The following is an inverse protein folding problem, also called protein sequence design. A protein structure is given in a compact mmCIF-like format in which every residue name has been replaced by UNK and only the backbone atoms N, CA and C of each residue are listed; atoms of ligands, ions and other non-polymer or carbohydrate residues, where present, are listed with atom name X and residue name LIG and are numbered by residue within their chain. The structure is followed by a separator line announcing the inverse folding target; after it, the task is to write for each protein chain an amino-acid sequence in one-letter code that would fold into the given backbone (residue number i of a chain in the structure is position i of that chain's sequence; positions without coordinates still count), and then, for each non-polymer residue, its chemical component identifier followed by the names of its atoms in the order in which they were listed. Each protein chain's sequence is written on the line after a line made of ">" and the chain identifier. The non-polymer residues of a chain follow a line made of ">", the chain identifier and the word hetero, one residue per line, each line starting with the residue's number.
data_IF_160060408371
#
_entry.id   IF_160060408371
#
_cell.length_a   1.000
_cell.length_b   1.000
_cell.length_c   1.000
_cell.angle_alpha   90.00
_cell.angle_beta   90.00
_cell.angle_gamma   90.00
#
_symmetry.space_group_name_H-M   'P 1'
#
loop_
_entity.id
_entity.type
_entity.pdbx_description
1 polymer ?
#
# COMPACT_ATOMS: atom_id res chain seq x y z
N UNK A 1 -8.97 -7.23 14.02
CA UNK A 1 -8.19 -5.98 13.79
C UNK A 1 -8.71 -4.31 14.77
N UNK A 2 -9.71 -4.52 14.59
CA UNK A 2 -10.60 -3.51 15.40
C UNK A 2 -10.17 -3.81 17.00
N UNK A 3 -10.88 -4.20 17.27
CA UNK A 3 -9.98 -4.41 18.98
C UNK A 3 -8.54 -3.65 19.00
N UNK A 4 -7.69 -4.61 18.07
CA UNK A 4 -6.21 -4.05 18.76
C UNK A 4 -5.64 -2.56 18.06
N UNK A 5 -6.89 -2.30 17.03
CA UNK A 5 -6.40 -0.69 16.63
C UNK A 5 -7.10 0.10 18.16
N UNK A 6 -8.08 -0.16 18.52
CA UNK A 6 -8.95 0.45 19.92
C UNK A 6 -8.18 0.71 20.94
N UNK A 7 -7.22 -0.41 20.91
CA UNK A 7 -5.89 -1.18 22.24
C UNK A 7 -4.87 0.00 22.02
N UNK A 8 -4.53 0.09 20.79
CA UNK A 8 -3.41 0.95 20.42
C UNK A 8 -3.89 2.50 20.63
N UNK A 9 -5.41 3.30 21.17
CA UNK A 9 -6.25 4.01 20.82
C UNK A 9 -6.30 4.85 19.69
N UNK A 10 -6.84 3.73 18.90
CA UNK A 10 -6.92 4.19 17.35
C UNK A 10 -8.58 4.12 17.13
N UNK A 11 -9.48 4.64 16.70
CA UNK A 11 -10.88 4.31 16.35
C UNK A 11 -10.64 4.22 14.68
N UNK A 12 -10.78 2.37 14.65
CA UNK A 12 -11.02 2.14 13.17
C UNK A 12 -11.62 2.95 12.61
N UNK A 13 -11.56 3.42 10.80
CA UNK A 13 -12.69 4.36 10.22
C UNK A 13 -12.83 3.19 9.37
N UNK A 14 -13.87 2.97 8.52
CA UNK A 14 -14.63 2.09 7.55
C UNK A 14 -14.10 3.24 6.31
N UNK A 15 -12.68 2.86 5.28
CA UNK A 15 -12.97 3.71 4.17
C UNK A 15 -13.58 3.30 3.00
N UNK A 16 -14.96 3.75 2.73
CA UNK A 16 -15.76 3.89 1.58
C UNK A 16 -14.71 4.36 0.81
N UNK A 17 -13.99 3.37 0.20
CA UNK A 17 -13.22 3.41 -1.29
C UNK A 17 -14.42 4.15 -2.47
N UNK A 18 -14.30 4.84 -3.26
CA UNK A 18 -15.42 5.75 -4.25
C UNK A 18 -14.83 4.51 -5.27
N UNK A 19 -14.78 3.09 -5.28
CA UNK A 19 -15.02 2.71 -6.59
C UNK A 19 -15.91 3.22 -7.18
N UNK A 20 -15.94 3.72 -8.52
CA UNK A 20 -16.86 4.01 -9.58
C UNK A 20 -17.93 3.54 -9.48
N UNK A 21 -18.93 3.53 -9.79
CA UNK A 21 -19.91 2.84 -10.30
C UNK A 21 -20.02 1.21 -10.95
N UNK A 22 -20.69 0.30 -9.95
CA UNK A 22 -21.22 -0.76 -11.01
C UNK A 22 -21.62 -1.78 -10.07
N UNK A 23 -21.30 -2.33 -8.96
CA UNK A 23 -21.28 -3.65 -8.31
C UNK A 23 -21.96 -3.54 -7.27
N UNK A 24 -23.33 -4.37 -7.24
CA UNK A 24 -24.01 -4.22 -6.19
C UNK A 24 -23.79 -5.00 -4.50
N UNK A 25 -23.25 -4.29 -3.83
CA UNK A 25 -22.90 -4.85 -2.47
C UNK A 25 -23.28 -6.24 -2.30
N UNK A 26 -22.36 -6.98 -1.83
CA UNK A 26 -22.07 -8.68 -1.76
C UNK A 26 -23.35 -8.55 -0.59
N UNK A 27 -24.41 -9.60 -0.40
CA UNK A 27 -25.13 -10.05 0.73
C UNK A 27 -24.00 -10.47 1.26
N UNK A 28 -24.64 -10.30 3.10
CA UNK A 28 -23.71 -10.73 3.92
C UNK A 28 -24.73 -12.73 3.87
N UNK A 29 -23.51 -13.16 3.36
CA UNK A 29 -24.27 -14.96 3.51
C UNK A 29 -24.00 -15.03 4.98
N UNK A 30 -25.11 -15.15 6.14
CA UNK A 30 -25.77 -15.68 7.32
C UNK A 30 -24.77 -16.76 7.44
N UNK A 31 -23.90 -16.60 8.83
CA UNK A 31 -23.62 -17.82 9.12
C UNK A 31 -24.42 -18.76 9.80
N UNK A 32 -24.66 -19.84 9.30
CA UNK A 32 -25.01 -20.82 9.82
C UNK A 32 -24.04 -21.76 11.15
N UNK A 33 -24.42 -21.69 11.75
CA UNK A 33 -23.47 -22.47 13.06
C UNK A 33 -23.99 -23.82 13.05
N UNK A 34 -23.58 -24.83 13.90
CA UNK A 34 -23.42 -26.67 13.40
C UNK A 34 -24.30 -27.24 14.14
N UNK A 35 -24.87 -28.04 13.46
CA UNK A 35 -25.26 -29.08 14.10
C UNK A 35 -24.81 -30.20 14.37
N UNK A 36 -24.94 -30.50 15.82
CA UNK A 36 -24.43 -31.76 16.55
C UNK A 36 -25.12 -31.49 18.35
N UNK A 37 -25.87 -32.65 18.49
CA UNK A 37 -26.41 -33.62 18.57
C UNK A 37 -27.84 -33.90 19.07
N UNK A 38 -28.81 -35.02 18.56
CA UNK A 38 -29.93 -35.66 19.30
C UNK A 38 -29.72 -36.98 19.95
N UNK A 39 -28.98 -36.78 21.37
CA UNK A 39 -29.30 -38.05 21.95
C UNK A 39 -29.85 -38.01 23.03
N UNK A 40 -30.99 -37.87 23.18
CA UNK A 40 -31.27 -38.76 24.64
C UNK A 40 -33.12 -38.12 24.81
N UNK A 41 -34.30 -39.01 24.24
CA UNK A 41 -35.38 -39.39 24.76
C UNK A 41 -35.02 -39.86 26.20
N UNK A 42 -36.03 -40.14 27.05
CA UNK A 42 -36.67 -40.52 28.47
C UNK A 42 -35.63 -39.83 29.39
N UNK A 43 -36.55 -39.43 30.06
CA UNK A 43 -37.48 -39.89 31.67
C UNK A 43 -37.89 -38.71 32.22
N UNK A 44 -39.33 -39.31 32.07
CA UNK A 44 -40.38 -38.82 33.40
C UNK A 44 -41.00 -37.83 32.92
N UNK A 45 -42.09 -37.65 32.09
CA UNK A 45 -43.47 -37.87 33.20
C UNK A 45 -43.98 -36.78 34.44
N UNK A 46 -44.63 -35.99 33.78
CA UNK A 46 -45.62 -35.62 34.85
C UNK A 46 -46.32 -34.00 35.35
N UNK A 47 -47.28 -33.73 34.77
CA UNK A 47 -47.68 -32.24 35.89
C UNK A 47 -46.62 -31.17 35.99
N UNK A 48 -47.11 -29.85 35.86
CA UNK A 48 -48.33 -29.16 36.16
C UNK A 48 -48.94 -27.57 35.70
N UNK A 49 -50.08 -27.68 35.04
CA UNK A 49 -50.46 -26.51 35.28
C UNK A 49 -50.49 -24.87 34.33
N UNK A 50 -51.19 -25.13 33.86
CA UNK A 50 -52.28 -23.86 33.21
C UNK A 50 -51.21 -22.57 33.30
N UNK A 51 -51.49 -21.77 31.72
CA UNK A 51 -51.01 -20.53 31.57
C UNK A 51 -51.84 -19.35 32.36
N UNK A 52 -51.45 -18.03 32.51
CA UNK A 52 -52.37 -16.68 32.45
C UNK A 52 -52.49 -16.15 31.45
N UNK A 53 -53.38 -15.83 31.10
CA UNK A 53 -53.17 -14.63 29.79
C UNK A 53 -53.66 -13.35 30.07
N UNK A 54 -52.72 -12.25 29.97
CA UNK A 54 -53.42 -10.62 30.11
C UNK A 54 -52.42 -9.58 29.72
N UNK A 55 -52.11 -9.47 28.23
CA UNK A 55 -52.94 -7.93 28.13
C UNK A 55 -51.88 -6.84 29.04
N UNK A 56 -51.52 -5.75 28.28
CA UNK A 56 -50.91 -4.61 27.87
C UNK A 56 -50.97 -4.04 29.03
N UNK A 57 -49.06 -3.59 29.21
CA UNK A 57 -49.43 -2.16 29.14
C UNK A 57 -47.35 -1.27 29.84
N UNK A 58 -46.86 -1.46 28.83
CA UNK A 58 -45.63 -0.05 28.81
C UNK A 58 -44.61 -0.52 29.46
N UNK A 59 -43.70 -0.75 28.99
CA UNK A 59 -42.43 -0.02 29.38
C UNK A 59 -41.26 0.22 28.46
N UNK A 60 -41.27 1.36 27.46
CA UNK A 60 -40.77 1.85 26.81
C UNK A 60 -39.53 2.40 27.42
N UNK A 61 -37.90 1.95 27.18
CA UNK A 61 -37.00 2.43 27.35
C UNK A 61 -35.65 1.64 26.43
N UNK A 62 -34.94 2.31 25.48
CA UNK A 62 -33.91 2.25 24.88
C UNK A 62 -33.72 1.72 24.32
N UNK A 63 -33.92 1.44 23.43
CA UNK A 63 -32.66 2.06 21.71
C UNK A 63 -33.49 2.84 20.46
N UNK A 64 -33.01 3.60 20.20
CA UNK A 64 -33.45 3.95 19.11
C UNK A 64 -32.62 4.10 18.00
N UNK A 65 -31.94 3.30 16.90
CA UNK A 65 -31.13 3.68 15.97
C UNK A 65 -31.09 4.79 15.63
N UNK A 66 -30.27 5.89 16.42
CA UNK A 66 -29.80 6.92 15.08
C UNK A 66 -29.19 6.66 13.76
N UNK A 67 -30.60 7.33 13.02
CA UNK A 67 -30.64 7.70 11.78
C UNK A 67 -29.07 7.99 11.11
N UNK A 68 -28.02 7.11 10.73
CA UNK A 68 -27.06 7.63 10.04
C UNK A 68 -27.30 8.51 9.00
N UNK A 69 -27.49 9.76 8.89
CA UNK A 69 -27.59 10.61 8.30
C UNK A 69 -26.36 10.19 7.19
N UNK A 70 -27.04 9.85 5.75
CA UNK A 70 -25.97 9.62 4.56
C UNK A 70 -25.26 11.05 4.88
N UNK A 71 -24.40 10.79 4.96
CA UNK A 71 -22.72 12.01 5.19
C UNK A 71 -22.71 12.07 3.75
N UNK A 72 -22.86 13.70 3.26
CA UNK A 72 -22.76 14.14 2.01
C UNK A 72 -21.58 13.18 1.23
N UNK A 73 -21.68 12.52 -0.31
CA UNK A 73 -20.93 12.33 -1.04
C UNK A 73 -19.86 13.36 -1.10
N UNK A 74 -19.50 14.34 -0.28
CA UNK A 74 -17.91 14.69 -0.70
C UNK A 74 -16.83 13.78 -0.57
N UNK A 75 -16.51 13.67 -2.29
CA UNK A 75 -15.11 12.74 -2.16
C UNK A 75 -13.72 13.52 -1.23
N UNK A 76 -13.77 13.38 -0.22
CA UNK A 76 -12.66 13.87 0.35
C UNK A 76 -11.54 12.81 0.43
N UNK A 77 -10.51 13.35 -0.70
CA UNK A 77 -8.67 13.07 -0.64
C UNK A 77 -8.30 11.96 0.09
N UNK A 78 -8.39 10.95 0.50
CA UNK A 78 -8.03 10.19 1.44
C UNK A 78 -6.42 10.58 1.59
N UNK A 79 -5.92 11.23 3.00
CA UNK A 79 -4.62 11.45 2.96
C UNK A 79 -3.51 10.49 2.75
N UNK A 80 -2.72 10.69 2.54
CA UNK A 80 -1.66 9.43 2.30
C UNK A 80 -1.50 8.81 3.92
N UNK A 81 -0.61 7.83 3.32
CA UNK A 81 -0.33 7.20 5.07
C UNK A 81 0.80 7.92 5.60
N UNK A 82 1.88 8.66 4.84
CA UNK A 82 2.72 9.69 5.80
C UNK A 82 2.06 10.60 6.43
N UNK A 83 1.07 11.16 5.17
CA UNK A 83 0.78 12.87 6.23
C UNK A 83 -0.26 11.82 7.22
N UNK A 84 -1.10 10.97 7.04
CA UNK A 84 -1.91 10.49 7.98
C UNK A 84 -1.05 9.82 9.31
N UNK A 85 -0.14 9.51 9.53
CA UNK A 85 0.85 8.92 10.34
C UNK A 85 1.26 10.61 10.97
N UNK A 86 1.53 11.83 10.34
CA UNK A 86 2.03 12.87 11.00
C UNK A 86 0.67 13.70 11.63
N UNK A 87 -0.16 13.49 11.39
CA UNK A 87 -1.17 13.96 11.96
C UNK A 87 -1.45 13.33 12.59
N UNK A 88 -1.40 12.00 13.26
CA UNK A 88 -2.04 10.99 14.21
C UNK A 88 -0.58 10.78 15.72
N UNK A 89 -0.78 11.88 16.64
CA UNK A 89 0.28 11.74 17.35
C UNK A 89 -0.55 10.26 18.64
N UNK A 90 0.32 9.48 18.56
CA UNK A 90 0.03 8.24 19.60
C UNK A 90 0.87 8.83 21.05
N UNK A 91 -0.23 9.09 22.35
CA UNK A 91 0.16 9.40 23.43
C UNK A 91 0.11 7.64 23.65
N UNK A 92 1.47 7.60 24.37
CA UNK A 92 1.98 6.09 25.05
C UNK A 92 1.26 5.70 26.11
N UNK A 93 0.63 6.77 27.22
CA UNK A 93 0.34 6.48 28.36
C UNK A 93 -1.19 6.04 28.08
N UNK A 94 -1.70 6.10 26.76
CA UNK A 94 -3.24 6.45 26.79
C UNK A 94 -3.72 5.04 26.25
N UNK A 95 -2.95 4.18 25.43
CA UNK A 95 -2.88 2.79 24.89
C UNK A 95 -2.29 1.92 25.39
N UNK A 96 -3.45 0.56 25.63
CA UNK A 96 -2.87 -0.69 25.66
C UNK A 96 -1.91 -1.28 25.27
N UNK A 97 -1.62 -0.94 23.64
CA UNK A 97 -0.31 -1.53 23.10
C UNK A 97 0.03 0.00 22.61
N UNK A 98 0.92 0.49 23.60
CA UNK A 98 1.92 1.32 22.98
C UNK A 98 2.71 1.05 21.48
N UNK A 99 2.98 -0.03 21.43
CA UNK A 99 3.80 -0.64 20.45
C UNK A 99 3.01 -0.58 18.66
N UNK A 100 1.62 -0.30 19.43
CA UNK A 100 0.64 -0.94 18.14
C UNK A 100 0.39 -1.70 17.68
N UNK A 101 0.03 -2.36 16.48
CA UNK A 101 0.02 -3.44 16.02
C UNK A 101 0.66 -3.67 14.50
N UNK A 102 0.55 -5.25 14.19
CA UNK A 102 1.64 -5.49 13.23
C UNK A 102 0.72 -6.49 12.24
N UNK A 103 0.82 -6.78 10.77
CA UNK A 103 -0.18 -7.89 10.74
C UNK A 103 1.06 -8.33 9.47
N UNK A 104 0.63 -9.68 9.13
CA UNK A 104 1.69 -10.43 8.00
C UNK A 104 0.34 -11.03 6.70
N UNK A 105 1.17 -10.68 5.88
CA UNK A 105 0.19 -10.80 4.65
C UNK A 105 0.91 -12.13 3.71
N UNK A 106 0.34 -13.27 3.26
CA UNK A 106 1.23 -14.89 2.72
C UNK A 106 0.71 -14.18 0.88
N UNK A 107 1.93 -14.13 0.55
CA UNK A 107 1.47 -14.14 -1.21
C UNK A 107 1.85 -14.77 -2.17
N UNK A 108 1.07 -14.69 -2.73
CA UNK A 108 1.16 -16.00 -4.22
C UNK A 108 0.40 -17.35 -4.02
N UNK A 109 -0.33 -17.29 -2.54
CA UNK A 109 -1.32 -18.23 -2.10
C UNK A 109 -2.71 -17.82 -3.06
N UNK A 110 -2.84 -16.99 -3.40
CA UNK A 110 -4.28 -16.26 -3.86
C UNK A 110 -4.25 -15.74 -5.42
N UNK A 111 -4.57 -15.69 -6.45
CA UNK A 111 -4.35 -14.98 -7.48
C UNK A 111 -5.19 -13.20 -7.72
N UNK A 112 -4.31 -12.86 -6.01
CA UNK A 112 -3.92 -11.33 -6.17
C UNK A 112 -3.66 -10.65 -6.93
N UNK A 113 -3.95 -9.47 -7.12
CA UNK A 113 -2.91 -8.58 -8.27
C UNK A 113 -2.45 -7.79 -7.16
N UNK A 114 -0.78 -7.55 -7.45
CA UNK A 114 -0.01 -6.76 -6.52
C UNK A 114 -0.74 -5.14 -6.28
N UNK A 115 -1.61 -4.69 -7.15
CA UNK A 115 -2.46 -3.67 -6.86
C UNK A 115 -3.36 -3.88 -5.70
N UNK A 116 -4.03 -5.13 -5.76
CA UNK A 116 -5.41 -5.38 -4.38
C UNK A 116 -4.29 -5.41 -3.12
N UNK A 117 -3.37 -5.72 -3.37
CA UNK A 117 -2.34 -6.27 -2.07
C UNK A 117 -1.48 -4.74 -1.40
N UNK A 118 -1.50 -3.98 -2.14
CA UNK A 118 -1.30 -2.55 -1.94
C UNK A 118 -2.27 -1.81 -1.69
N UNK A 119 -3.59 -1.73 -2.20
CA UNK A 119 -4.53 -1.13 -1.92
C UNK A 119 -5.02 -1.92 -0.32
N UNK A 120 -4.94 -3.07 0.05
CA UNK A 120 -5.22 -3.38 1.12
C UNK A 120 -4.15 -3.35 2.08
N UNK A 121 -3.12 -3.11 1.95
CA UNK A 121 -1.92 -2.60 2.85
C UNK A 121 -2.32 -0.71 3.56
N UNK A 122 -2.44 -0.18 2.02
CA UNK A 122 -3.15 1.38 2.38
C UNK A 122 -3.99 0.87 3.44
N UNK A 123 -5.31 0.70 3.31
CA UNK A 123 -6.43 0.56 4.27
C UNK A 123 -6.33 0.12 5.45
N UNK A 124 -4.91 -1.03 5.42
CA UNK A 124 -4.42 -0.97 6.77
C UNK A 124 -3.97 -0.37 7.89
N UNK A 125 -3.18 0.46 7.10
CA UNK A 125 -2.58 1.99 7.49
C UNK A 125 -3.46 3.06 7.87
N UNK A 126 -4.36 3.23 6.86
CA UNK A 126 -5.40 4.37 7.40
C UNK A 126 -6.50 4.10 8.32
N UNK A 127 -7.58 2.88 8.18
CA UNK A 127 -8.50 2.75 9.00
C UNK A 127 -8.20 1.50 10.23
N UNK A 128 -6.98 1.30 10.02
CA UNK A 128 -6.72 0.05 11.52
C UNK A 128 -5.37 0.86 11.69
N UNK A 129 -4.48 1.85 11.42
CA UNK A 129 -3.55 2.33 12.01
C UNK A 129 -2.24 1.42 12.55
N UNK A 130 -2.15 0.42 11.43
CA UNK A 130 -1.18 -0.46 11.49
C UNK A 130 0.49 -0.01 11.73
N UNK A 131 1.48 -0.79 12.18
CA UNK A 131 2.50 -0.10 12.48
C UNK A 131 3.31 -0.54 11.02
N UNK A 132 3.24 -1.84 10.85
CA UNK A 132 3.63 -2.69 9.34
C UNK A 132 2.98 -3.90 9.12
N UNK A 133 2.95 -3.62 7.82
CA UNK A 133 2.80 -4.63 7.31
C UNK A 133 3.79 -5.58 6.86
N UNK A 134 4.10 -6.76 6.76
CA UNK A 134 5.13 -7.70 6.69
C UNK A 134 4.30 -8.56 5.22
N UNK A 135 5.95 -9.10 4.33
CA UNK A 135 4.94 -9.64 3.22
C UNK A 135 5.93 -11.12 3.36
N UNK A 136 5.48 -12.42 3.15
CA UNK A 136 5.75 -13.06 2.92
C UNK A 136 5.08 -14.31 1.87
N UNK A 137 6.46 -14.92 1.21
CA UNK A 137 6.10 -15.82 -0.22
C UNK A 137 5.81 -16.90 0.39
N UNK A 138 4.76 -17.13 -0.35
CA UNK A 138 4.05 -18.43 -0.03
C UNK A 138 4.75 -19.76 -0.39
N UNK A 139 4.92 -20.79 0.62
CA UNK A 139 5.97 -21.70 0.03
C UNK A 139 5.23 -23.10 0.23
N UNK A 140 4.79 -23.69 -1.14
CA UNK A 140 4.03 -25.57 -1.33
C UNK A 140 4.67 -26.14 -0.36
N UNK A 141 4.00 -27.02 1.31
CA UNK A 141 4.52 -27.84 1.67
C UNK A 141 4.14 -29.33 0.91
N UNK A 142 3.35 -29.02 0.14
CA UNK A 142 2.53 -30.37 0.02
C UNK A 142 2.33 -30.61 -1.21
N UNK A 143 1.49 -31.78 -2.00
CA UNK A 143 0.97 -31.57 -3.12
C UNK A 143 -0.61 -31.87 -3.17
N UNK A 144 -1.67 -31.15 -1.65
CA UNK A 144 -3.08 -31.09 -2.07
C UNK A 144 -3.22 -30.12 -3.26
N UNK A 145 -4.35 -30.70 -3.98
CA UNK A 145 -4.75 -30.03 -5.12
C UNK A 145 -5.82 -28.90 -4.23
N UNK A 146 -6.00 -28.65 -3.48
CA UNK A 146 -6.98 -27.30 -2.68
C UNK A 146 -5.81 -26.31 -2.05
N UNK A 147 -4.61 -26.30 -2.59
CA UNK A 147 -3.89 -25.19 -2.43
C UNK A 147 -2.60 -25.02 -3.28
N UNK A 148 -2.73 -23.52 -4.32
CA UNK A 148 -2.06 -23.32 -4.89
C UNK A 148 -0.66 -24.09 -5.20
N UNK A 149 -0.38 -24.85 -6.43
CA UNK A 149 0.85 -25.19 -6.73
C UNK A 149 1.54 -24.46 -7.58
N UNK A 150 2.42 -23.88 -6.79
CA UNK A 150 3.97 -23.16 -7.26
C UNK A 150 4.64 -23.50 -7.52
N UNK A 151 5.68 -23.22 -8.13
CA UNK A 151 6.93 -24.27 -8.78
C UNK A 151 7.80 -23.86 -7.49
N UNK A 152 7.69 -22.93 -6.85
CA UNK A 152 8.57 -22.07 -5.70
C UNK A 152 8.08 -21.34 -5.44
N UNK A 153 8.77 -20.71 -4.01
CA UNK A 153 8.50 -19.20 -3.27
C UNK A 153 8.46 -18.04 -4.11
N UNK A 154 7.20 -17.16 -4.64
CA UNK A 154 7.30 -15.83 -5.18
C UNK A 154 8.39 -14.30 -4.54
N UNK A 155 9.62 -15.12 -4.15
CA UNK A 155 11.06 -14.22 -3.24
C UNK A 155 10.50 -12.47 -4.07
N UNK A 156 11.07 -12.82 -5.35
CA UNK A 156 10.58 -11.18 -6.09
C UNK A 156 9.61 -10.54 -6.12
N UNK A 157 8.60 -11.01 -5.77
CA UNK A 157 7.27 -9.86 -5.51
C UNK A 157 7.32 -9.93 -4.26
N UNK A 158 7.52 -10.86 -3.25
CA UNK A 158 7.73 -9.71 -1.71
C UNK A 158 8.97 -8.96 -1.74
N UNK A 159 9.87 -9.27 -2.32
CA UNK A 159 10.93 -7.73 -2.20
C UNK A 159 10.13 -6.55 -3.12
N UNK A 160 9.52 -7.21 -4.23
CA UNK A 160 9.20 -5.47 -4.58
C UNK A 160 8.00 -5.14 -3.80
N UNK A 161 6.81 -5.58 -3.36
CA UNK A 161 6.10 -5.47 -2.38
C UNK A 161 6.70 -4.90 -1.23
N UNK A 162 7.31 -5.11 -0.57
CA UNK A 162 8.05 -4.14 0.41
C UNK A 162 8.94 -2.77 0.02
N UNK A 163 9.04 -3.01 -1.28
CA UNK A 163 10.14 -1.31 -1.77
C UNK A 163 9.03 -0.58 -2.10
N UNK A 164 7.45 -1.27 -2.62
CA UNK A 164 6.58 -0.34 -2.52
C UNK A 164 5.54 -0.01 -1.28
N UNK A 165 5.56 -0.81 -0.18
CA UNK A 165 5.35 -0.47 0.85
C UNK A 165 6.07 0.69 1.97
N UNK A 166 7.40 0.64 1.29
CA UNK A 166 8.04 1.68 1.73
C UNK A 166 8.04 3.10 1.29
N UNK A 167 7.46 2.92 0.11
CA UNK A 167 7.01 4.65 -0.45
C UNK A 167 5.66 5.38 0.38
N UNK A 168 4.64 4.05 0.58
CA UNK A 168 3.68 4.58 1.26
C UNK A 168 3.93 5.61 2.69
N UNK A 169 4.96 5.03 3.31
CA UNK A 169 5.20 5.19 4.81
C UNK A 169 6.39 6.51 4.84
N UNK A 170 6.94 6.51 3.60
CA UNK A 170 8.28 7.33 3.44
C UNK A 170 8.56 8.15 2.76
N UNK A 171 7.52 8.21 1.51
CA UNK A 171 7.51 8.63 -0.04
C UNK A 171 6.26 9.87 0.21
N UNK A 172 5.18 8.85 1.14
CA UNK A 172 3.48 9.80 0.76
C UNK A 172 2.80 9.28 -0.70
N UNK A 173 3.48 8.22 -1.33
CA UNK A 173 2.85 7.54 -2.66
C UNK A 173 1.68 6.90 -2.29
N UNK A 174 0.33 7.09 -2.58
CA UNK A 174 -1.15 6.44 -2.46
C UNK A 174 -0.98 5.27 -3.26
N UNK A 175 -1.52 4.21 -2.58
CA UNK A 175 -1.86 3.06 -4.00
C UNK A 175 -2.01 2.85 -5.16
N UNK A 176 -2.81 3.70 -5.43
CA UNK A 176 -3.28 3.93 -6.81
C UNK A 176 -2.38 4.62 -8.02
N UNK A 177 -1.32 5.40 -7.24
CA UNK A 177 -0.23 5.93 -7.61
C UNK A 177 0.89 5.10 -8.10
N UNK A 178 1.02 4.35 -7.55
CA UNK A 178 2.20 3.29 -8.06
C UNK A 178 1.95 2.55 -8.76
N UNK A 179 0.55 2.05 -8.59
CA UNK A 179 -0.14 0.65 -9.62
C UNK A 179 -1.68 1.63 -10.33
N UNK A 180 -1.60 1.26 -11.52
CA UNK A 180 -2.92 1.58 -12.24
C UNK A 180 -3.51 0.54 -12.90
N UNK A 181 -4.46 0.66 -13.39
CA UNK A 181 -5.39 -0.50 -13.93
C UNK A 181 -4.94 -1.08 -15.29
N UNK A 182 -3.91 -0.72 -15.74
CA UNK A 182 -3.60 -0.69 -16.70
C UNK A 182 -1.94 -1.89 -16.46
N UNK A 183 -1.12 -1.59 -15.81
CA UNK A 183 -0.92 -2.91 -15.31
C UNK A 183 -0.87 -2.91 -13.68
N UNK A 184 -1.61 -3.61 -13.56
CA UNK A 184 -2.03 -4.14 -11.77
C UNK A 184 -0.92 -5.00 -10.95
N UNK A 185 0.54 -5.24 -11.86
CA UNK A 185 1.66 -5.75 -11.05
C UNK A 185 3.02 -5.10 -10.95
N UNK A 186 3.53 -5.76 -10.38
CA UNK A 186 5.09 -4.91 -9.89
C UNK A 186 5.47 -5.01 -10.70
N UNK A 187 6.97 -4.51 -11.16
CA UNK A 187 8.08 -4.67 -12.54
C UNK A 187 8.98 -5.40 -11.93
N UNK A 188 9.25 -6.36 -12.80
CA UNK A 188 10.46 -7.78 -11.82
C UNK A 188 11.75 -6.97 -12.43
N UNK A 189 11.83 -6.16 -13.16
CA UNK A 189 13.34 -5.23 -13.38
C UNK A 189 13.85 -4.41 -12.65
N UNK A 190 12.59 -3.56 -12.17
CA UNK A 190 12.69 -2.15 -11.82
C UNK A 190 12.18 -1.86 -10.57
N UNK A 191 12.84 -1.25 -9.35
CA UNK A 191 12.49 -0.73 -8.53
C UNK A 191 10.82 0.07 -8.67
N UNK A 192 9.93 0.25 -8.02
CA UNK A 192 8.31 0.81 -7.91
C UNK A 192 8.91 2.62 -8.31
N UNK A 193 9.62 2.78 -7.73
CA UNK A 193 10.10 4.43 -7.49
C UNK A 193 10.49 4.91 -9.33
N UNK A 194 11.28 4.05 -9.67
CA UNK A 194 11.92 3.88 -10.95
C UNK A 194 10.65 3.72 -11.92
N UNK A 195 10.02 2.62 -11.90
CA UNK A 195 8.68 2.33 -12.68
C UNK A 195 7.50 3.20 -12.48
N UNK A 196 7.57 3.79 -11.34
CA UNK A 196 6.66 5.31 -11.57
C UNK A 196 7.10 6.50 -12.06
N UNK A 197 8.19 6.42 -11.87
CA UNK A 197 9.07 7.85 -12.81
C UNK A 197 8.77 7.30 -14.05
N UNK A 198 9.07 6.20 -14.58
CA UNK A 198 9.39 5.96 -16.14
C UNK A 198 8.23 6.22 -16.58
N UNK A 199 6.52 5.78 -16.22
CA UNK A 199 5.59 6.23 -16.24
C UNK A 199 4.93 7.43 -16.23
N UNK A 200 5.65 8.47 -15.44
CA UNK A 200 5.02 9.63 -15.27
C UNK A 200 6.34 10.60 -15.78
N UNK A 201 7.05 10.33 -17.29
CA UNK A 201 8.00 11.71 -17.52
C UNK A 201 8.04 12.85 -17.73
N UNK A 202 6.43 13.28 -17.85
CA UNK A 202 5.52 14.72 -18.15
C UNK A 202 6.22 15.30 -16.78
N UNK A 203 6.31 14.87 -15.47
CA UNK A 203 6.98 15.88 -14.72
C UNK A 203 8.39 15.87 -14.27
N UNK A 204 8.91 15.22 -15.15
CA UNK A 204 10.43 15.46 -15.23
C UNK A 204 11.27 16.98 -16.19
N UNK A 205 12.37 17.28 -16.12
CA UNK A 205 12.81 17.16 -14.87
C UNK A 205 12.37 17.56 -13.95
N UNK A 206 12.98 17.93 -12.64
CA UNK A 206 12.53 18.96 -11.58
C UNK A 206 13.31 19.46 -11.45
N UNK A 207 13.09 20.63 -11.13
CA UNK A 207 14.92 21.97 -10.35
C UNK A 207 14.57 21.82 -8.93
N UNK A 208 15.81 21.16 -8.78
CA UNK A 208 15.90 20.86 -7.28
C UNK A 208 15.81 22.17 -6.31
N UNK A 209 16.48 23.58 -6.66
CA UNK A 209 16.39 24.54 -6.45
C UNK A 209 14.92 25.46 -5.83
N UNK A 210 14.00 24.77 -6.79
CA UNK A 210 12.63 25.04 -6.76
C UNK A 210 11.38 24.28 -5.80
N UNK A 211 11.79 22.80 -6.57
CA UNK A 211 10.59 21.98 -6.44
C UNK A 211 10.22 22.03 -4.86
N UNK A 212 9.10 21.52 -4.60
CA UNK A 212 8.67 20.90 -3.63
C UNK A 212 9.33 20.06 -2.58
N UNK A 213 9.32 19.75 -1.68
CA UNK A 213 9.53 18.85 -0.84
C UNK A 213 8.89 17.40 -1.64
N UNK A 214 7.76 17.40 -1.45
CA UNK A 214 6.74 15.89 -2.00
C UNK A 214 7.26 15.67 -3.62
N UNK A 215 7.83 16.68 -4.40
CA UNK A 215 8.52 16.58 -5.65
C UNK A 215 9.55 16.03 -5.90
N UNK A 216 10.61 16.56 -5.23
CA UNK A 216 11.63 15.33 -4.73
C UNK A 216 11.73 14.31 -4.44
N UNK A 217 10.46 13.68 -3.61
CA UNK A 217 10.68 12.73 -3.35
C UNK A 217 9.91 11.93 -4.16
N UNK A 218 9.42 12.37 -5.56
CA UNK A 218 8.98 11.60 -7.08
C UNK A 218 10.24 10.81 -7.43
N UNK A 219 11.38 12.06 -7.20
CA UNK A 219 12.73 11.78 -8.00
C UNK A 219 13.33 10.15 -7.73
N UNK A 220 13.82 9.49 -8.76
CA UNK A 220 14.32 8.03 -8.14
C UNK A 220 15.98 8.67 -7.78
N UNK A 221 16.59 7.78 -6.69
CA UNK A 221 17.70 8.53 -6.08
C UNK A 221 17.65 9.19 -5.44
N UNK A 222 16.40 10.16 -4.91
CA UNK A 222 16.51 10.93 -3.15
C UNK A 222 15.21 10.28 -2.66
N UNK A 223 16.06 10.23 -1.54
CA UNK A 223 14.91 9.79 -0.21
C UNK A 223 14.65 11.21 0.69
N UNK A 224 14.30 10.76 1.56
CA UNK A 224 13.69 11.50 2.73
C UNK A 224 14.78 12.92 3.45
N UNK A 225 15.77 11.67 3.39
CA UNK A 225 16.32 12.51 4.16
C UNK A 225 17.38 13.67 3.24
N UNK A 226 17.91 12.92 1.78
CA UNK A 226 18.22 13.70 1.15
C UNK A 226 17.54 14.96 0.73
N UNK A 227 16.19 14.82 0.43
CA UNK A 227 15.39 15.76 0.23
C UNK A 227 15.14 16.61 0.81
N UNK A 228 15.44 16.00 2.40
CA UNK A 228 15.63 17.28 3.43
C UNK A 228 16.89 18.25 3.40
N UNK A 229 17.95 17.21 3.21
CA UNK A 229 19.27 17.85 2.98
C UNK A 229 18.89 19.14 1.66
N UNK A 230 18.19 19.09 1.30
CA UNK A 230 18.43 19.93 -0.63
C UNK A 230 17.32 20.91 -0.38
N UNK A 231 16.41 21.10 0.39
CA UNK A 231 15.37 21.86 1.35
C UNK A 231 16.39 22.56 2.09
N UNK A 232 17.37 22.03 2.21
CA UNK A 232 17.88 23.02 3.47
C UNK A 232 18.73 24.03 2.81
N UNK A 233 19.72 22.86 2.02
CA UNK A 233 20.92 23.83 1.54
C UNK A 233 20.75 24.82 0.60
N UNK A 234 19.69 24.41 -0.59
CA UNK A 234 19.02 25.79 -1.63
C UNK A 234 18.68 26.87 -0.71
N UNK A 235 18.35 27.03 0.75
CA UNK A 235 17.85 28.38 0.98
C UNK A 235 19.58 29.20 1.12
N UNK A 236 20.71 28.37 1.71
CA UNK A 236 22.27 29.05 1.69
C UNK A 236 22.48 29.18 0.78
N UNK A 237 22.41 28.20 -0.48
CA UNK A 237 23.33 28.63 -1.84
C UNK A 237 22.24 27.96 -3.06
N UNK A 238 22.39 28.11 -4.10
CA UNK A 238 22.26 27.25 -5.07
C UNK A 238 22.92 26.09 -5.76
N UNK A 239 22.18 25.14 -5.92
CA UNK A 239 22.92 23.46 -5.98
C UNK A 239 23.04 23.68 -7.11
N UNK A 240 24.16 22.92 -7.55
CA UNK A 240 25.11 22.30 -8.44
C UNK A 240 24.40 20.68 -8.54
N UNK A 241 24.69 20.30 -9.74
CA UNK A 241 24.85 18.44 -10.05
C UNK A 241 25.99 17.79 -9.04
N UNK A 242 27.51 18.59 -8.87
CA UNK A 242 28.33 18.17 -8.09
C UNK A 242 28.11 18.65 -6.36
N UNK A 243 27.15 19.40 -5.76
CA UNK A 243 26.78 19.45 -4.37
C UNK A 243 25.76 18.42 -4.36
N UNK A 244 24.49 18.25 -5.28
CA UNK A 244 23.92 16.85 -5.17
C UNK A 244 24.57 15.85 -4.77
N UNK A 245 25.34 15.14 -5.24
CA UNK A 245 25.90 14.27 -5.25
C UNK A 245 26.72 14.38 -3.75
N UNK A 246 27.44 15.65 -3.50
CA UNK A 246 27.71 15.24 -1.60
C UNK A 246 26.66 15.90 -0.29
N UNK A 247 25.27 15.72 -1.03
CA UNK A 247 24.10 15.67 -0.42
C UNK A 247 23.73 14.03 0.10
N UNK A 248 24.18 13.70 -0.74
CA UNK A 248 24.05 12.03 -0.77
C UNK A 248 22.45 11.70 -1.61
N UNK A 249 22.47 12.57 -2.74
CA UNK A 249 21.75 12.16 -3.83
C UNK A 249 22.37 10.94 -5.03
N UNK A 250 21.79 9.94 -4.68
CA UNK A 250 22.19 8.84 -5.84
C UNK A 250 22.16 9.49 -7.53
N UNK A 251 23.35 10.45 -7.33
CA UNK A 251 23.30 10.67 -9.02
C UNK A 251 23.10 9.53 -10.11
N UNK A 252 23.52 8.14 -10.17
CA UNK A 252 23.30 7.32 -10.80
C UNK A 252 21.70 7.48 -11.82
N UNK A 253 21.01 7.37 -10.82
CA UNK A 253 19.41 7.01 -10.96
C UNK A 253 19.09 8.42 -11.08
N UNK A 254 19.15 9.65 -9.82
CA UNK A 254 18.43 11.27 -10.21
C UNK A 254 18.86 11.79 -11.73
N UNK A 255 20.14 11.86 -12.05
CA UNK A 255 20.80 12.77 -12.93
C UNK A 255 19.93 12.70 -14.23
N UNK A 256 18.89 12.04 -14.34
CA UNK A 256 17.86 11.93 -15.77
C UNK A 256 16.67 12.11 -15.64
N UNK A 257 16.53 12.88 -14.17
CA UNK A 257 15.34 13.66 -13.82
C UNK A 257 15.02 14.90 -13.32
N UNK A 258 16.46 15.26 -13.56
CA UNK A 258 17.04 15.98 -12.33
C UNK A 258 17.09 17.35 -13.10
N UNK A 259 16.94 18.88 -12.95
CA UNK A 259 17.84 20.17 -13.27
C UNK A 259 18.32 20.76 -12.01
N UNK A 260 18.85 21.54 -12.18
CA UNK A 260 19.91 22.51 -11.63
C UNK A 260 19.56 24.07 -11.78
N UNK A 261 18.49 25.10 -11.33
CA UNK A 261 18.05 26.38 -12.31
C UNK A 261 18.03 25.94 -13.77
N UNK A 262 16.78 25.77 -13.74
CA UNK A 262 16.95 25.24 -15.27
C UNK A 262 17.97 24.58 -16.66
N UNK A 263 18.68 24.30 -15.58
CA UNK A 263 20.02 23.55 -16.46
C UNK A 263 20.35 21.97 -16.08
N UNK A 264 19.63 20.69 -17.50
CA UNK A 264 20.13 19.61 -16.76
C UNK A 264 21.36 19.07 -16.06
N UNK A 265 20.71 18.35 -14.76
CA UNK A 265 21.81 18.18 -14.18
C UNK A 265 23.00 17.24 -14.73
N UNK A 266 22.93 16.59 -16.15
CA UNK A 266 23.86 16.20 -16.84
C UNK A 266 23.58 16.46 -18.35
N UNK A 267 24.58 16.67 -19.21
CA UNK A 267 24.64 16.70 -20.38
C UNK A 267 23.95 15.48 -21.02
N UNK A 268 22.66 15.68 -20.97
CA UNK A 268 21.87 15.49 -22.02
C UNK A 268 22.09 15.66 -23.67
N UNK A 269 22.75 14.74 -24.31
CA UNK A 269 23.44 15.03 -26.03
C UNK A 269 22.35 15.90 -26.49
N UNK A 270 22.07 17.35 -27.38
CA UNK A 270 21.21 17.82 -27.59
C UNK A 270 20.16 17.49 -27.84
N UNK A 271 18.41 18.07 -28.30
CA UNK A 271 17.65 17.28 -28.44
C UNK A 271 17.92 17.24 -30.14
N UNK A 272 17.76 15.39 -30.17
CA UNK A 272 17.86 15.32 -31.86
C UNK A 272 19.49 14.62 -31.33
N UNK A 273 19.94 14.05 -30.77
CA UNK A 273 21.45 13.09 -30.81
C UNK A 273 20.72 11.80 -31.02
N UNK A 274 21.53 11.08 -31.49
CA UNK A 274 21.63 9.66 -31.68
C UNK A 274 20.65 8.62 -30.64
N UNK A 275 19.66 8.35 -31.23
CA UNK A 275 18.35 7.11 -30.18
C UNK A 275 19.25 6.61 -29.38
N UNK A 276 20.47 5.81 -29.34
CA UNK A 276 21.53 5.55 -28.63
C UNK A 276 21.63 5.98 -27.32
N UNK A 277 21.42 7.47 -27.27
CA UNK A 277 21.86 8.15 -25.86
C UNK A 277 20.81 7.95 -25.02
N UNK A 278 21.13 7.48 -23.46
CA UNK A 278 20.10 8.14 -22.74
C UNK A 278 19.29 9.38 -22.64
N UNK A 279 18.35 9.58 -22.79
CA UNK A 279 17.56 10.85 -22.68
C UNK A 279 16.34 10.37 -21.98
N UNK A 280 15.79 11.35 -21.23
CA UNK A 280 14.40 11.29 -20.48
C UNK A 280 13.34 11.11 -21.96
N UNK A 281 13.32 11.46 -23.18
CA UNK A 281 13.00 11.30 -23.87
C UNK A 281 13.06 9.24 -24.92
N UNK A 282 13.76 8.85 -24.05
CA UNK A 282 14.45 7.58 -24.48
C UNK A 282 13.75 6.77 -23.41
N UNK A 283 12.37 5.97 -23.01
CA UNK A 283 12.16 5.37 -21.66
C UNK A 283 12.74 3.93 -21.77
N UNK A 284 13.04 2.96 -22.88
CA UNK A 284 13.69 1.80 -23.38
C UNK A 284 15.04 1.53 -22.60
N UNK A 285 15.63 2.97 -23.51
CA UNK A 285 17.38 3.21 -22.95
C UNK A 285 17.27 3.63 -21.38
N UNK A 286 16.83 3.70 -20.70
CA UNK A 286 16.48 4.38 -19.40
C UNK A 286 16.18 3.39 -18.37
N UNK A 287 15.33 2.70 -18.60
CA UNK A 287 15.10 0.99 -18.32
C UNK A 287 16.54 0.14 -17.86
N UNK A 288 16.66 -0.24 -18.77
CA UNK A 288 17.90 -0.78 -19.09
C UNK A 288 18.68 -0.01 -17.96
N UNK A 289 18.88 1.22 -17.85
CA UNK A 289 20.18 1.79 -16.87
C UNK A 289 19.48 1.98 -15.67
N UNK A 290 18.15 2.04 -15.13
CA UNK A 290 17.26 2.02 -13.63
C UNK A 290 17.56 0.37 -13.22
N UNK A 291 17.68 -0.56 -14.07
CA UNK A 291 17.61 -1.72 -13.06
C UNK A 291 18.38 -2.44 -12.36
N UNK A 292 17.56 -2.95 -11.33
CA UNK A 292 18.56 -2.61 -9.87
C UNK A 292 19.23 -4.59 -9.76
N UNK A 293 19.01 -4.72 -10.77
CA UNK A 293 19.67 -6.16 -10.48
C UNK A 293 19.05 -7.05 -9.24
N UNK A 294 18.29 -7.02 -9.17
CA UNK A 294 17.05 -7.78 -7.84
C UNK A 294 16.46 -9.66 -8.45
N UNK A 295 15.71 -9.37 -9.65
CA UNK A 295 15.76 -10.04 -10.60
C UNK A 295 16.75 -11.24 -11.40
N UNK A 296 18.42 -10.42 -11.19
CA UNK A 296 19.17 -11.52 -11.29
C UNK A 296 19.45 -12.47 -10.32
N UNK A 297 19.11 -11.54 -9.31
CA UNK A 297 19.63 -12.49 -7.68
C UNK A 297 18.57 -13.41 -7.32
N UNK A 298 17.40 -13.21 -7.90
CA UNK A 298 16.01 -13.66 -6.55
C UNK A 298 15.64 -14.47 -7.90
N UNK A 299 15.12 -14.79 -8.99
CA UNK A 299 14.67 -15.77 -9.95
C UNK A 299 15.48 -16.90 -9.93
N UNK A 300 16.85 -16.74 -9.88
CA UNK A 300 17.52 -18.14 -9.86
C UNK A 300 16.90 -19.14 -8.82
N UNK A 301 16.49 -18.48 -7.33
CA UNK A 301 15.44 -18.99 -6.13
C UNK A 301 14.51 -18.99 -6.22
N UNK A 302 13.30 -18.33 -7.44
CA UNK A 302 12.19 -19.05 -8.29
C UNK A 302 12.32 -20.10 -8.85
N UNK A 303 11.40 -21.59 -8.60
CA UNK A 303 11.23 -21.95 -9.90
C UNK A 303 10.40 -21.16 -9.97
N UNK A 304 10.26 -20.92 -11.78
CA UNK A 304 9.41 -19.94 -12.42
C UNK A 304 7.99 -20.19 -12.42
N UNK A 305 7.32 -19.01 -12.74
CA UNK A 305 6.20 -19.17 -12.02
C UNK A 305 4.89 -18.16 -13.57
N UNK A 306 4.69 -18.87 -14.29
CA UNK A 306 3.95 -18.59 -15.64
C UNK A 306 1.87 -18.35 -15.20
N UNK A 307 1.43 -17.84 -14.84
CA UNK A 307 0.02 -17.45 -14.49
C UNK A 307 -0.50 -17.08 -15.86
N UNK A 308 0.00 -17.58 -16.71
CA UNK A 308 -0.70 -17.64 -18.39
C UNK A 308 -1.07 -18.95 -18.72
N UNK A 309 -2.21 -19.75 -18.54
CA UNK A 309 -3.18 -20.46 -18.99
C UNK A 309 -4.30 -19.89 -18.65
#
# INVERSE_FOLDING_TARGET
>A
MRVLARASGFEPKRLTLGLGSGAPAPRLLEAVSPAESEEKALYQAGAVKDCPSHADTEAQAMYKPDAVKAASSQAYELPTVMQARKLRPRNPQSSLLPAGQTTQMVIGASPESDRDILVLAENLYLAYDVRRVYYSAYVPTGADPRVPALAGPPLLREHRLYQADWLFRFYGFAASEVLDGGSPNLDAELDPKCAWALRNLQRFPVDVNTAEYLELLRVPGIGPKSAMRIVRARRQAALTPESLGRIGVVMKRARWFLCCSGVPAFDTPARGAAIRAPSIDNPAALRALLGDGASSTLLPLQKEFSFSS
#
